data_IF_481478186683
#
_entry.id   IF_481478186683
#
_cell.length_a   1.000
_cell.length_b   1.000
_cell.length_c   1.000
_cell.angle_alpha   90.00
_cell.angle_beta   90.00
_cell.angle_gamma   90.00
#
_symmetry.space_group_name_H-M   'P 1'
#
loop_
_entity.id
_entity.type
_entity.pdbx_description
1 polymer ?
#
# COMPACT_ATOMS: atom_id res chain seq x y z
N UNK A 1 -2.99 14.54 21.81
CA UNK A 1 -1.16 14.08 22.56
C UNK A 1 -1.42 12.92 21.89
N UNK A 2 0.29 11.61 21.58
CA UNK A 2 -0.07 10.44 21.52
C UNK A 2 0.17 10.22 22.84
N UNK A 3 -0.53 8.69 22.72
CA UNK A 3 -0.37 8.05 24.56
C UNK A 3 0.84 7.78 24.64
N UNK A 4 1.78 7.87 23.90
CA UNK A 4 3.29 7.18 24.40
C UNK A 4 3.58 8.15 24.76
N UNK A 5 3.27 9.90 24.90
CA UNK A 5 3.85 10.18 25.50
C UNK A 5 3.62 10.68 27.65
N UNK A 6 2.84 10.02 27.31
CA UNK A 6 1.71 9.83 28.87
C UNK A 6 2.84 8.78 29.51
N UNK A 7 3.93 7.66 29.04
CA UNK A 7 4.36 7.14 29.29
C UNK A 7 5.93 6.95 29.94
N UNK A 8 6.17 8.91 29.59
CA UNK A 8 7.13 9.57 29.97
C UNK A 8 7.18 9.35 31.50
N UNK A 9 6.07 9.08 32.10
CA UNK A 9 6.31 8.69 33.61
C UNK A 9 6.53 7.79 34.29
N UNK A 10 6.78 6.37 33.25
CA UNK A 10 7.13 5.59 33.42
C UNK A 10 9.00 5.37 33.02
N UNK A 11 9.85 6.50 32.80
CA UNK A 11 10.41 6.48 32.61
C UNK A 11 11.01 6.42 30.65
N UNK A 12 10.49 6.03 30.43
CA UNK A 12 10.14 5.87 28.54
C UNK A 12 10.78 7.44 27.94
N UNK A 13 11.86 7.30 27.48
CA UNK A 13 12.32 8.13 26.43
C UNK A 13 12.38 8.21 25.26
N UNK A 14 11.30 8.18 24.22
CA UNK A 14 10.77 8.13 23.05
C UNK A 14 10.85 9.29 22.43
N UNK A 15 11.76 9.55 21.40
CA UNK A 15 11.80 11.03 20.40
C UNK A 15 10.46 11.35 19.98
N UNK A 16 9.82 12.53 20.48
CA UNK A 16 7.76 13.07 19.91
C UNK A 16 8.09 13.35 18.36
N UNK A 17 9.53 13.45 17.89
CA UNK A 17 9.70 13.88 16.63
C UNK A 17 8.79 12.48 15.55
N UNK A 18 9.23 11.06 15.76
CA UNK A 18 8.24 9.72 15.31
C UNK A 18 7.06 10.07 15.21
N UNK A 19 6.29 10.75 16.34
CA UNK A 19 4.78 10.59 16.27
C UNK A 19 4.27 11.83 15.24
N UNK A 20 5.29 12.80 15.95
CA UNK A 20 4.82 14.34 15.10
C UNK A 20 4.86 13.80 13.54
N UNK A 21 5.82 13.31 13.05
CA UNK A 21 5.87 12.96 11.62
C UNK A 21 5.19 11.77 11.21
N UNK A 22 4.70 10.94 11.82
CA UNK A 22 3.33 10.28 11.50
C UNK A 22 2.32 10.75 11.62
N UNK A 23 1.86 11.77 12.30
CA UNK A 23 0.89 12.77 12.10
C UNK A 23 0.64 13.67 10.85
N UNK A 24 1.74 14.06 10.22
CA UNK A 24 2.17 14.57 9.59
C UNK A 24 1.80 14.14 8.11
N UNK A 25 2.38 12.74 7.89
CA UNK A 25 1.94 11.53 6.94
C UNK A 25 0.43 11.61 6.95
N UNK A 26 -0.29 11.18 8.30
CA UNK A 26 -1.50 10.83 7.83
C UNK A 26 -2.34 12.12 7.36
N UNK A 27 -2.04 13.64 7.59
CA UNK A 27 -2.70 14.49 7.72
C UNK A 27 -2.63 14.98 6.12
N UNK A 28 -0.94 14.32 5.72
CA UNK A 28 -0.78 14.80 4.29
C UNK A 28 -0.84 13.86 3.27
N UNK A 29 -2.63 12.93 3.40
CA UNK A 29 -3.05 11.86 2.45
C UNK A 29 -2.40 10.84 2.76
N UNK A 30 -1.58 10.90 3.27
CA UNK A 30 -0.92 9.04 3.41
C UNK A 30 -1.64 7.92 2.76
N UNK A 31 -2.67 7.63 3.73
CA UNK A 31 -3.64 6.52 3.76
C UNK A 31 -4.54 6.81 2.15
N UNK A 32 -4.88 7.52 1.94
CA UNK A 32 -5.17 7.63 0.59
C UNK A 32 -4.12 7.71 -0.74
N UNK A 33 -3.03 7.53 -0.24
CA UNK A 33 -2.28 7.69 -1.34
C UNK A 33 -1.66 6.20 -1.74
N UNK A 34 -1.86 5.35 -0.10
CA UNK A 34 -1.63 3.16 -0.05
C UNK A 34 -3.00 3.27 -0.55
N UNK A 35 -4.29 3.17 -0.10
CA UNK A 35 -5.56 3.21 -1.01
C UNK A 35 -5.39 2.83 -2.21
N UNK A 36 -5.11 3.78 -2.97
CA UNK A 36 -4.72 3.72 -4.57
C UNK A 36 -3.82 2.10 -4.87
N UNK A 37 -2.33 1.94 -4.18
CA UNK A 37 -2.00 1.21 -3.91
C UNK A 37 -2.41 -0.42 -4.17
N UNK A 38 -3.21 -0.47 -2.94
CA UNK A 38 -3.97 -1.23 -2.48
C UNK A 38 -5.51 -1.85 -3.58
N UNK A 39 -5.70 -0.80 -3.60
CA UNK A 39 -7.06 -1.05 -4.58
C UNK A 39 -6.40 -1.69 -6.45
N UNK A 40 -5.73 -1.03 -6.54
CA UNK A 40 -5.23 -1.36 -8.33
C UNK A 40 -4.24 -2.50 -7.95
N UNK A 41 -4.28 -3.43 -7.11
CA UNK A 41 -3.51 -4.80 -6.51
C UNK A 41 -4.62 -5.70 -6.29
N UNK A 42 -5.78 -5.46 -6.63
CA UNK A 42 -6.96 -6.04 -6.18
C UNK A 42 -6.29 -8.01 -6.60
N UNK A 43 -5.92 -8.20 -7.92
CA UNK A 43 -6.05 -9.33 -8.25
C UNK A 43 -5.23 -10.07 -7.41
N UNK A 44 -4.04 -9.64 -6.48
CA UNK A 44 -3.14 -10.53 -5.47
C UNK A 44 -3.90 -10.20 -4.63
N UNK A 45 -5.16 -10.21 -4.08
CA UNK A 45 -5.70 -10.43 -2.77
C UNK A 45 -6.89 -11.47 -2.62
N UNK A 46 -6.97 -12.18 -1.36
CA UNK A 46 -8.09 -12.85 -1.35
C UNK A 46 -9.40 -12.35 -0.65
N UNK A 47 -9.39 -11.01 -0.65
CA UNK A 47 -10.90 -10.89 -0.41
C UNK A 47 -11.43 -9.44 -1.55
N UNK A 48 -12.64 -9.47 -2.11
CA UNK A 48 -13.28 -8.22 -2.70
C UNK A 48 -13.42 -7.21 -2.76
N UNK A 49 -13.43 -6.23 -3.43
CA UNK A 49 -13.07 -4.16 -2.76
C UNK A 49 -14.70 -3.97 -3.23
N UNK A 50 -15.03 -2.90 -2.91
CA UNK A 50 -16.18 -2.27 -3.09
C UNK A 50 -15.54 -0.82 -4.17
N UNK A 51 -16.78 -0.06 -4.55
CA UNK A 51 -16.23 0.74 -5.20
C UNK A 51 -17.38 1.62 -4.27
N UNK A 52 -16.52 3.31 -4.77
CA UNK A 52 -17.24 4.19 -4.48
C UNK A 52 -18.61 4.57 -4.67
N UNK A 53 -19.60 4.90 -4.26
CA UNK A 53 -20.96 5.86 -4.46
C UNK A 53 -20.83 7.36 -4.53
N UNK A 54 -21.80 7.92 -5.33
CA UNK A 54 -21.59 9.19 -4.93
C UNK A 54 -21.52 9.98 -3.87
N UNK A 55 -21.91 9.66 -2.45
CA UNK A 55 -22.28 9.89 -1.16
C UNK A 55 -20.80 9.87 -0.54
N UNK A 56 -20.12 8.74 -1.16
CA UNK A 56 -18.50 8.50 -0.55
C UNK A 56 -17.57 9.55 -1.48
N UNK A 57 -17.52 9.92 -2.71
CA UNK A 57 -17.19 11.35 -3.23
C UNK A 57 -17.27 12.54 -2.01
N UNK A 58 -18.29 12.78 -2.21
CA UNK A 58 -18.71 13.66 -1.31
C UNK A 58 -18.71 14.32 0.01
N UNK A 59 -18.36 12.73 0.46
CA UNK A 59 -18.29 12.51 2.19
C UNK A 59 -16.62 12.84 2.15
N UNK A 60 -15.36 12.31 1.50
CA UNK A 60 -13.95 12.32 0.65
C UNK A 60 -14.23 13.90 0.68
N UNK A 61 -14.54 14.20 0.00
CA UNK A 61 -14.60 15.96 -0.68
C UNK A 61 -14.72 16.87 1.03
N UNK A 62 -16.01 16.90 1.59
CA UNK A 62 -16.29 17.20 2.78
C UNK A 62 -15.17 17.20 3.74
N UNK A 63 -14.46 15.45 3.43
CA UNK A 63 -13.27 15.70 5.09
C UNK A 63 -12.03 16.02 4.77
N UNK A 64 -11.55 16.21 3.43
CA UNK A 64 -10.52 16.17 3.00
C UNK A 64 -10.70 16.90 1.03
N UNK A 65 -10.73 18.50 1.61
CA UNK A 65 -10.90 19.17 0.42
C UNK A 65 -9.77 19.19 -0.34
N UNK A 66 -10.21 19.12 -1.59
CA UNK A 66 -9.08 18.95 -2.90
C UNK A 66 -9.11 17.32 -3.13
N UNK A 67 -9.43 16.21 -2.62
CA UNK A 67 -9.70 15.02 -2.44
C UNK A 67 -9.81 13.99 -4.19
N UNK A 68 -10.89 15.03 -4.74
CA UNK A 68 -11.23 14.89 -5.99
C UNK A 68 -11.07 15.01 -6.89
N UNK A 69 -10.00 16.28 -7.03
CA UNK A 69 -9.20 16.58 -8.00
C UNK A 69 -7.46 15.93 -7.67
N UNK A 70 -7.22 15.60 -6.86
CA UNK A 70 -6.29 14.62 -6.53
C UNK A 70 -6.57 13.06 -6.83
N UNK A 71 -7.80 12.35 -6.12
CA UNK A 71 -7.60 10.75 -6.52
C UNK A 71 -9.30 10.78 -7.32
N UNK A 72 -9.92 11.45 -7.62
CA UNK A 72 -11.23 11.00 -8.14
C UNK A 72 -10.88 10.43 -9.76
N UNK A 73 -10.42 10.78 -10.22
CA UNK A 73 -10.13 10.05 -11.73
C UNK A 73 -9.66 7.88 -11.34
N UNK A 74 -8.74 8.28 -10.56
CA UNK A 74 -8.38 6.52 -10.09
C UNK A 74 -9.64 5.87 -9.93
N UNK A 75 -10.32 6.39 -8.86
CA UNK A 75 -11.56 5.93 -8.61
C UNK A 75 -12.64 5.73 -9.69
N UNK A 76 -13.05 6.52 -10.20
CA UNK A 76 -13.73 6.12 -11.25
C UNK A 76 -13.31 5.81 -12.41
N UNK A 77 -11.73 5.57 -12.67
CA UNK A 77 -11.11 4.67 -13.58
C UNK A 77 -11.58 2.84 -13.18
N UNK A 78 -11.52 2.94 -11.85
CA UNK A 78 -11.61 1.96 -11.25
C UNK A 78 -13.02 0.94 -11.37
N UNK A 79 -14.10 2.26 -11.37
CA UNK A 79 -15.30 1.04 -11.22
C UNK A 79 -15.51 1.21 -12.99
N UNK A 80 -14.93 1.83 -13.98
CA UNK A 80 -15.30 1.89 -15.39
C UNK A 80 -14.46 0.04 -15.93
N UNK A 81 -13.55 -0.26 -14.79
CA UNK A 81 -12.93 -1.16 -15.42
C UNK A 81 -12.99 -2.75 -14.50
N UNK A 82 -14.14 -2.47 -13.94
CA UNK A 82 -14.08 -3.73 -12.77
C UNK A 82 -14.77 -5.30 -13.40
N UNK A 83 -15.31 -4.72 -14.53
CA UNK A 83 -15.92 -6.01 -15.12
C UNK A 83 -14.89 -6.84 -16.18
N UNK A 84 -15.19 -8.23 -16.09
CA UNK A 84 -13.99 -8.77 -17.00
C UNK A 84 -14.09 -8.29 -18.52
N UNK A 85 -13.37 -8.02 -20.00
CA UNK A 85 -13.11 -7.18 -20.94
C UNK A 85 -13.82 -5.86 -20.75
N UNK A 86 -14.04 -5.42 -19.81
CA UNK A 86 -14.47 -3.61 -19.49
C UNK A 86 -13.09 -2.62 -19.59
N UNK A 87 -11.63 -3.36 -19.73
CA UNK A 87 -10.40 -2.94 -20.17
C UNK A 87 -9.21 -2.99 -19.46
N UNK A 88 -8.51 -2.18 -19.82
CA UNK A 88 -6.68 -3.04 -18.73
C UNK A 88 -7.12 -3.06 -17.38
N UNK A 89 -6.38 -3.55 -16.80
CA UNK A 89 -6.29 -3.74 -14.94
C UNK A 89 -5.27 -1.99 -15.34
N UNK A 90 -5.77 -1.51 -13.83
CA UNK A 90 -4.95 0.00 -13.37
C UNK A 90 -3.50 -0.45 -12.95
N UNK A 91 -3.42 -1.35 -12.59
CA UNK A 91 -2.10 -2.21 -11.91
C UNK A 91 -0.62 -2.15 -12.67
N UNK A 92 -0.33 -1.84 -13.98
CA UNK A 92 0.24 -1.99 -14.82
C UNK A 92 0.90 -0.24 -14.84
N UNK A 93 -0.36 0.97 -14.88
CA UNK A 93 -0.56 2.09 -14.99
C UNK A 93 -0.07 2.91 -13.63
N UNK A 94 -0.38 1.95 -12.54
CA UNK A 94 0.19 2.30 -11.41
C UNK A 94 1.89 2.06 -10.89
N UNK A 95 2.23 0.92 -11.22
CA UNK A 95 3.40 0.65 -11.10
C UNK A 95 4.46 1.00 -11.87
N UNK A 96 4.33 1.78 -13.10
CA UNK A 96 5.19 2.80 -13.78
C UNK A 96 5.44 4.06 -13.07
N UNK A 97 4.28 4.23 -12.42
CA UNK A 97 5.08 5.82 -11.78
C UNK A 97 4.95 5.04 -9.57
N UNK A 98 4.99 3.69 -9.70
CA UNK A 98 5.00 3.65 -8.18
C UNK A 98 6.86 3.66 -7.38
N UNK A 99 6.79 3.85 -6.22
CA UNK A 99 8.15 3.87 -5.82
C UNK A 99 7.73 2.30 -4.56
N UNK A 100 9.63 1.71 -4.56
CA UNK A 100 9.96 0.65 -4.42
C UNK A 100 8.84 0.54 -2.89
N UNK A 101 9.01 -1.21 -2.62
CA UNK A 101 7.85 -1.63 -1.13
C UNK A 101 9.53 -1.43 0.06
N UNK A 102 8.94 -0.79 1.13
CA UNK A 102 9.25 -0.75 2.26
C UNK A 102 9.69 -2.11 2.74
N UNK A 103 11.43 -2.39 3.02
CA UNK A 103 11.92 -3.63 3.57
C UNK A 103 11.41 -3.77 5.10
N UNK A 104 11.13 -2.86 5.85
CA UNK A 104 10.20 -3.02 7.20
C UNK A 104 9.12 -3.37 7.19
N UNK A 105 8.38 -2.33 6.90
CA UNK A 105 6.76 -2.10 6.90
C UNK A 105 5.98 -3.40 5.95
N UNK A 106 6.58 -3.38 4.60
CA UNK A 106 6.14 -3.84 3.27
C UNK A 106 4.94 -3.17 2.43
N UNK A 107 4.96 -2.11 2.74
CA UNK A 107 4.16 -0.90 2.07
C UNK A 107 4.97 -0.22 1.33
N UNK A 108 3.90 0.32 0.32
CA UNK A 108 4.88 1.11 -0.99
C UNK A 108 5.47 2.53 -0.21
N UNK A 109 6.48 2.92 -0.58
CA UNK A 109 7.23 4.13 -0.49
C UNK A 109 6.15 5.49 -1.12
N UNK A 110 5.15 5.77 -0.62
CA UNK A 110 4.37 6.60 -1.31
C UNK A 110 4.98 7.90 -1.10
N UNK A 111 5.58 8.07 -0.45
CA UNK A 111 6.25 9.92 0.02
C UNK A 111 7.77 9.64 -0.48
N UNK A 112 8.16 9.89 -1.46
CA UNK A 112 9.33 10.45 -2.85
C UNK A 112 10.66 11.00 -1.71
N UNK A 113 9.93 11.93 -0.65
CA UNK A 113 10.65 13.14 -0.12
C UNK A 113 10.83 12.57 1.51
N UNK A 114 10.41 11.53 1.62
CA UNK A 114 10.79 10.32 3.04
C UNK A 114 11.17 9.00 2.89
N UNK A 115 11.46 8.98 1.52
CA UNK A 115 12.67 7.48 1.30
C UNK A 115 13.51 7.54 1.36
N UNK A 116 14.08 6.53 1.92
CA UNK A 116 15.70 6.14 2.16
C UNK A 116 15.99 5.23 1.94
N UNK A 117 17.65 4.90 1.51
CA UNK A 117 18.14 3.27 1.28
C UNK A 117 18.90 3.57 1.62
N UNK A 118 19.40 1.39 1.90
CA UNK A 118 21.02 1.16 2.43
C UNK A 118 21.30 0.14 1.67
N UNK A 119 22.34 0.11 1.15
CA UNK A 119 22.75 -1.51 0.76
C UNK A 119 23.27 -2.25 1.84
N UNK A 120 22.92 -3.25 1.98
CA UNK A 120 23.15 -4.35 2.83
C UNK A 120 23.45 -5.78 1.96
N UNK A 121 25.03 -6.34 2.19
CA UNK A 121 25.59 -7.69 0.81
C UNK A 121 25.41 -6.98 -0.07
N UNK A 122 24.37 -8.00 -0.99
CA UNK A 122 24.55 -7.51 -2.83
C UNK A 122 23.01 -6.72 -2.63
N UNK A 123 21.98 -6.32 -1.57
CA UNK A 123 20.86 -6.02 -1.95
C UNK A 123 20.45 -4.30 -1.68
N UNK A 124 19.77 -3.91 -2.08
CA UNK A 124 19.33 -2.18 -2.21
C UNK A 124 18.41 -2.59 -1.26
N UNK A 125 18.07 -2.17 -0.02
CA UNK A 125 16.74 -1.53 1.27
C UNK A 125 16.67 -0.83 0.82
N UNK A 126 15.40 -0.66 0.66
CA UNK A 126 14.38 0.83 0.43
C UNK A 126 13.40 1.28 1.79
N UNK A 127 13.19 2.18 2.23
CA UNK A 127 12.31 2.35 3.51
C UNK A 127 11.62 3.27 3.16
N UNK A 128 10.67 3.77 3.71
CA UNK A 128 9.42 4.68 3.35
C UNK A 128 9.61 5.87 4.13
N UNK A 129 10.43 5.59 5.47
CA UNK A 129 10.55 6.75 5.89
C UNK A 129 12.22 6.06 7.04
N UNK A 130 12.61 7.01 7.22
CA UNK A 130 13.16 6.90 8.85
C UNK A 130 13.53 6.08 9.60
N UNK A 131 12.18 5.77 10.51
CA UNK A 131 11.90 5.37 11.31
C UNK A 131 11.99 3.58 10.67
N UNK A 132 11.52 3.24 9.56
CA UNK A 132 11.64 2.06 9.43
C UNK A 132 12.89 1.89 8.78
N UNK A 133 13.81 2.69 8.19
CA UNK A 133 15.36 2.51 7.81
C UNK A 133 15.71 2.34 9.64
N UNK A 134 15.27 2.81 10.64
CA UNK A 134 15.74 2.81 12.06
C UNK A 134 15.38 1.00 13.01
N UNK A 135 14.32 1.12 12.54
CA UNK A 135 14.02 -0.32 13.04
C UNK A 135 14.30 -1.35 12.14
N UNK A 136 14.59 -1.75 10.55
CA UNK A 136 15.78 -2.75 11.06
C UNK A 136 17.15 -2.18 10.91
N UNK A 137 17.46 -1.16 11.12
CA UNK A 137 19.19 -1.23 11.56
C UNK A 137 19.04 -1.59 13.13
N UNK A 138 18.24 -1.47 14.22
CA UNK A 138 18.57 -1.56 15.49
C UNK A 138 17.50 -2.96 15.23
N UNK A 139 16.84 -3.60 15.07
CA UNK A 139 16.97 -4.85 14.88
C UNK A 139 17.44 -6.00 13.74
N UNK A 140 18.87 -6.16 13.95
CA UNK A 140 19.64 -7.15 13.40
C UNK A 140 18.98 -8.68 13.07
N UNK A 141 19.00 -9.06 11.73
CA UNK A 141 18.16 -10.64 11.64
C UNK A 141 17.09 -10.50 11.81
N UNK A 142 16.69 -9.46 12.61
CA UNK A 142 14.57 -9.49 12.22
C UNK A 142 14.45 -9.94 10.37
N UNK A 143 14.96 -8.77 10.01
CA UNK A 143 14.25 -8.20 8.40
C UNK A 143 15.50 -8.86 7.90
N UNK A 144 15.14 -10.24 7.62
CA UNK A 144 15.78 -11.23 6.11
C UNK A 144 15.46 -12.01 5.29
N UNK A 145 15.69 -12.52 4.61
CA UNK A 145 15.06 -13.32 2.95
C UNK A 145 14.33 -12.73 2.59
N UNK A 146 13.63 -12.93 1.13
CA UNK A 146 13.08 -12.58 0.12
C UNK A 146 11.52 -12.42 0.88
N UNK A 147 11.57 -11.03 1.23
CA UNK A 147 10.42 -10.40 2.00
C UNK A 147 9.49 -9.60 0.90
N UNK A 148 9.91 -8.53 0.00
CA UNK A 148 9.62 -7.73 -0.89
C UNK A 148 8.93 -8.45 -1.89
N UNK A 149 7.42 -8.51 -2.22
CA UNK A 149 7.16 -8.97 -3.30
C UNK A 149 7.48 -9.11 -4.72
N UNK A 150 7.69 -7.57 -4.76
CA UNK A 150 8.50 -7.22 -6.11
C UNK A 150 9.92 -8.36 -6.83
N UNK A 151 10.55 -8.79 -5.79
CA UNK A 151 11.75 -9.37 -5.45
C UNK A 151 11.39 -10.41 -5.62
N UNK A 152 10.08 -11.34 -4.84
CA UNK A 152 10.12 -12.81 -5.09
C UNK A 152 9.43 -13.10 -6.08
N UNK A 153 8.92 -12.03 -6.62
CA UNK A 153 8.27 -12.31 -8.09
C UNK A 153 8.11 -11.45 -8.94
N UNK A 154 9.88 -11.25 -9.19
CA UNK A 154 10.41 -10.92 -10.04
C UNK A 154 10.30 -11.55 -11.69
N UNK A 155 10.08 -10.80 -12.66
CA UNK A 155 9.78 -11.80 -13.64
C UNK A 155 8.58 -12.82 -13.87
N UNK A 156 7.90 -12.80 -13.08
CA UNK A 156 6.44 -13.67 -13.29
C UNK A 156 5.42 -12.73 -13.89
N UNK A 157 4.83 -13.44 -15.01
CA UNK A 157 3.17 -13.26 -15.35
C UNK A 157 2.02 -13.16 -14.20
N UNK A 158 1.48 -12.46 -14.08
CA UNK A 158 0.17 -11.86 -13.21
C UNK A 158 -0.81 -13.61 -12.75
N UNK A 159 -1.38 -14.34 -13.80
CA UNK A 159 -1.77 -15.33 -13.79
C UNK A 159 -1.16 -16.78 -12.74
N UNK A 160 0.46 -16.20 -12.86
CA UNK A 160 1.12 -17.43 -12.04
C UNK A 160 1.54 -17.06 -10.65
N UNK A 161 1.43 -15.47 -10.28
CA UNK A 161 1.52 -15.05 -9.01
C UNK A 161 0.27 -15.23 -8.65
N UNK A 162 -0.81 -15.29 -8.80
CA UNK A 162 -2.14 -15.48 -8.43
C UNK A 162 -2.47 -16.77 -8.16
N UNK A 163 -1.83 -18.04 -8.55
CA UNK A 163 -1.99 -19.23 -8.87
C UNK A 163 -1.11 -20.15 -7.57
N UNK A 164 0.86 -19.46 -7.64
CA UNK A 164 1.24 -19.34 -6.11
C UNK A 164 0.83 -18.80 -4.64
N UNK A 165 -0.30 -17.85 -5.02
CA UNK A 165 -0.92 -17.53 -3.39
C UNK A 165 -2.47 -18.24 -3.41
N UNK A 166 -2.49 -19.18 -4.05
CA UNK A 166 -3.30 -19.79 -4.19
C UNK A 166 -4.70 -18.95 -3.90
N UNK A 167 -4.85 -18.26 -4.68
CA UNK A 167 -5.96 -17.06 -4.89
C UNK A 167 -6.76 -17.16 -5.80
N UNK A 168 -7.39 -18.39 -6.42
CA UNK A 168 -8.46 -19.09 -7.30
C UNK A 168 -9.53 -19.63 -6.08
N UNK A 169 -10.20 -19.55 -6.46
CA UNK A 169 -11.74 -20.34 -6.33
C UNK A 169 -11.90 -21.63 -6.47
N UNK A 170 -12.31 -22.81 -6.24
CA UNK A 170 -12.97 -23.75 -6.05
C UNK A 170 -12.56 -24.57 -7.94
N UNK A 171 -13.32 -23.79 -8.34
CA UNK A 171 -13.50 -23.71 -9.64
C UNK A 171 -11.88 -23.73 -10.68
N UNK A 172 -10.72 -23.56 -9.93
CA UNK A 172 -9.42 -23.09 -10.51
C UNK A 172 -9.26 -22.24 -11.42
N UNK A 173 -10.43 -21.12 -11.35
CA UNK A 173 -10.35 -20.40 -12.96
C UNK A 173 -10.71 -18.37 -12.34
N UNK A 174 -11.85 -18.76 -11.67
CA UNK A 174 -12.06 -17.63 -10.91
C UNK A 174 -11.46 -16.95 -9.69
N UNK A 175 -10.91 -15.64 -9.56
CA UNK A 175 -9.93 -15.17 -8.91
C UNK A 175 -11.00 -15.04 -7.64
N UNK A 176 -10.37 -15.19 -6.38
CA UNK A 176 -10.58 -14.76 -5.18
C UNK A 176 -10.71 -13.43 -4.94
N UNK A 177 -10.07 -12.42 -5.25
CA UNK A 177 -9.98 -10.96 -5.24
C UNK A 177 -10.99 -10.46 -6.29
N UNK A 178 -11.56 -9.92 -5.94
CA UNK A 178 -12.88 -9.06 -7.35
C UNK A 178 -12.27 -7.55 -7.18
N UNK A 179 -12.52 -6.62 -7.72
CA UNK A 179 -12.80 -4.90 -7.66
C UNK A 179 -14.48 -5.20 -7.79
N UNK A 180 -15.08 -5.73 -7.28
CA UNK A 180 -17.09 -5.40 -6.83
C UNK A 180 -17.05 -6.58 -6.14
N UNK A 181 -17.91 -5.98 -5.05
CA UNK A 181 -18.56 -6.71 -4.03
C UNK A 181 -19.92 -7.65 -4.71
N UNK A 182 -20.28 -6.87 -5.82
CA UNK A 182 -21.89 -7.58 -6.23
C UNK A 182 -21.92 -8.96 -6.93
N UNK A 183 -22.72 -9.74 -6.35
CA UNK A 183 -23.13 -10.88 -7.00
C UNK A 183 -22.65 -11.45 -8.29
N UNK A 184 -21.68 -12.71 -8.05
CA UNK A 184 -21.55 -12.99 -10.00
C UNK A 184 -23.22 -13.88 -10.58
#
# INVERSE_FOLDING_TARGET
RSYIVNLGKLGLKIPDSIFKRARERIAADYHHKVAVGVWASWPFHYYKYGNLEQKDYDWFESKYPGWNEKYGAFWRGYADVRYPGSGPLQLPGLLEGAGPICWTCQLGCVRPEEQCHRVVDEHTRFYCSPECKWIDMTNPGRYVGDRVWFDRYHGWEYSEIVRDLGFLRPDGKTLTGQPHVDPD
#
